data_IF_856751789097
#
_entry.id   IF_856751789097
#
_cell.length_a   1.000
_cell.length_b   1.000
_cell.length_c   1.000
_cell.angle_alpha   90.00
_cell.angle_beta   90.00
_cell.angle_gamma   90.00
#
_symmetry.space_group_name_H-M   'P 1'
#
loop_
_entity.id
_entity.type
_entity.pdbx_description
1 polymer ?
#
# COMPACT_ATOMS: atom_id res chain seq x y z
N UNK A 1 -18.06 6.58 36.22
CA UNK A 1 -16.57 6.07 35.98
C UNK A 1 -16.86 7.21 34.68
N UNK A 2 -15.47 8.07 34.67
CA UNK A 2 -15.34 8.36 33.28
C UNK A 2 -15.10 7.87 32.24
N UNK A 3 -15.85 8.52 30.96
CA UNK A 3 -15.40 7.64 29.78
C UNK A 3 -14.32 7.39 29.01
N UNK A 4 -13.80 6.65 28.63
CA UNK A 4 -12.54 6.83 27.81
C UNK A 4 -12.79 6.85 26.48
N UNK A 5 -11.19 7.28 25.71
CA UNK A 5 -11.41 7.74 24.60
C UNK A 5 -10.06 7.49 23.79
N UNK A 6 -10.11 6.74 22.63
CA UNK A 6 -9.35 6.66 21.72
C UNK A 6 -9.34 7.41 20.41
N UNK A 7 -8.03 7.45 19.68
CA UNK A 7 -8.00 7.99 18.59
C UNK A 7 -7.14 6.65 17.70
N UNK A 8 -7.72 6.38 16.29
CA UNK A 8 -6.96 4.96 15.70
C UNK A 8 -7.32 5.53 14.08
N UNK A 9 -6.41 5.53 13.21
CA UNK A 9 -6.34 5.19 12.14
C UNK A 9 -6.58 4.48 11.22
N UNK A 10 -7.75 4.44 10.21
CA UNK A 10 -8.51 3.03 9.33
C UNK A 10 -7.52 3.27 8.43
N UNK A 11 -6.92 2.01 8.09
CA UNK A 11 -6.14 1.40 6.81
C UNK A 11 -6.78 1.32 6.12
N UNK A 12 -8.42 1.24 5.92
CA UNK A 12 -9.23 1.33 4.66
C UNK A 12 -8.84 0.31 4.05
N UNK A 13 -8.61 -0.08 2.25
CA UNK A 13 -7.98 -0.58 1.47
C UNK A 13 -7.01 -1.52 1.42
N UNK A 14 -5.73 -0.54 2.85
CA UNK A 14 -4.98 -1.66 2.83
C UNK A 14 -5.40 -2.84 4.29
N UNK A 15 -5.99 -2.71 4.81
CA UNK A 15 -6.82 -2.95 6.07
C UNK A 15 -6.73 -4.84 5.49
N UNK A 16 -6.80 -5.16 4.41
CA UNK A 16 -7.11 -6.45 4.12
C UNK A 16 -5.53 -7.62 4.34
N UNK A 17 -4.59 -6.47 4.00
CA UNK A 17 -3.06 -6.47 3.96
C UNK A 17 -2.76 -6.87 5.07
N UNK A 18 -2.79 -6.53 6.26
CA UNK A 18 -2.35 -6.13 8.04
C UNK A 18 -3.19 -6.99 8.37
N UNK A 19 -4.61 -7.69 8.10
CA UNK A 19 -5.19 -8.49 8.44
C UNK A 19 -4.61 -9.80 8.17
N UNK A 20 -4.47 -10.06 7.22
CA UNK A 20 -3.76 -10.61 6.71
C UNK A 20 -2.28 -11.78 7.04
N UNK A 21 -1.24 -10.51 6.82
CA UNK A 21 -0.14 -10.31 7.48
C UNK A 21 -0.37 -10.87 9.48
N UNK A 22 -1.37 -10.59 9.77
CA UNK A 22 -1.63 -10.76 11.02
C UNK A 22 -2.29 -12.05 11.54
N UNK A 23 -3.00 -12.39 10.66
CA UNK A 23 -3.18 -13.49 10.32
C UNK A 23 -2.20 -15.22 10.18
N UNK A 24 -1.45 -14.65 8.94
CA UNK A 24 -0.16 -15.58 9.37
C UNK A 24 0.26 -15.33 10.70
N UNK A 25 0.67 -14.58 11.19
CA UNK A 25 1.94 -14.76 12.39
C UNK A 25 0.98 -15.48 12.96
N UNK A 26 -0.67 -15.34 13.37
CA UNK A 26 -1.04 -15.76 14.94
C UNK A 26 -1.38 -17.09 14.92
N UNK A 27 -1.55 -17.65 13.10
CA UNK A 27 -1.67 -19.37 12.55
C UNK A 27 -0.48 -19.80 12.90
N UNK A 28 1.01 -19.28 12.40
CA UNK A 28 2.28 -19.86 12.46
C UNK A 28 2.92 -19.58 13.58
N UNK A 29 2.12 -19.01 15.05
CA UNK A 29 3.15 -19.09 16.09
C UNK A 29 2.00 -18.97 17.35
N UNK A 30 0.78 -19.63 16.75
CA UNK A 30 -0.59 -20.35 18.31
C UNK A 30 -0.53 -18.92 19.13
N UNK A 31 -0.51 -17.68 18.63
CA UNK A 31 -0.42 -16.33 19.03
C UNK A 31 -1.91 -15.87 18.97
N UNK A 32 -2.53 -15.16 20.00
CA UNK A 32 -3.66 -14.16 20.00
C UNK A 32 -3.64 -12.72 19.13
N UNK A 33 -4.05 -12.79 18.05
CA UNK A 33 -4.07 -11.40 17.21
C UNK A 33 -4.39 -10.60 18.27
N UNK A 34 -3.82 -9.28 17.62
CA UNK A 34 -4.31 -7.68 18.87
C UNK A 34 -5.90 -7.66 17.74
N UNK A 35 -6.97 -7.22 19.18
CA UNK A 35 -8.19 -7.30 18.99
C UNK A 35 -8.20 -6.09 18.06
N UNK A 36 -7.52 -5.25 17.36
CA UNK A 36 -7.67 -3.64 16.77
C UNK A 36 -7.55 -4.00 15.17
N UNK A 37 -7.47 -5.35 15.10
CA UNK A 37 -7.75 -5.96 13.41
C UNK A 37 -7.04 -5.11 12.58
N UNK A 38 -6.28 -4.38 13.10
CA UNK A 38 -4.99 -3.61 11.73
C UNK A 38 -5.48 -2.33 12.08
N UNK A 39 -6.08 -1.86 12.57
CA UNK A 39 -6.54 -0.40 12.72
C UNK A 39 -5.15 -0.05 13.63
N UNK A 40 -5.06 1.56 13.49
CA UNK A 40 -3.57 1.63 14.17
C UNK A 40 -3.86 2.78 15.23
N UNK A 41 -3.82 2.62 16.33
CA UNK A 41 -3.77 3.72 17.16
C UNK A 41 -2.94 5.06 17.22
N UNK A 42 -3.11 5.84 17.29
CA UNK A 42 -2.94 7.07 17.59
C UNK A 42 -2.80 7.61 19.01
N UNK A 43 -3.96 8.16 19.20
CA UNK A 43 -3.59 8.34 20.87
C UNK A 43 -5.00 6.92 21.79
N UNK A 44 -4.56 6.85 22.75
CA UNK A 44 -5.53 6.04 23.89
C UNK A 44 -5.60 6.66 25.31
N UNK A 45 -6.51 6.23 26.16
CA UNK A 45 -6.62 6.27 27.53
C UNK A 45 -6.64 7.84 27.60
N UNK A 46 -7.63 8.96 26.63
CA UNK A 46 -7.77 9.99 26.86
C UNK A 46 -9.14 10.27 27.86
N UNK A 47 -9.12 10.80 28.49
CA UNK A 47 -9.93 11.78 29.48
C UNK A 47 -10.96 13.02 28.81
N UNK A 48 -11.93 13.17 28.80
CA UNK A 48 -12.27 14.50 28.47
C UNK A 48 -12.28 15.72 29.72
N UNK A 49 -11.15 16.68 29.41
CA UNK A 49 -11.43 17.82 30.72
C UNK A 49 -11.94 18.42 30.96
N UNK A 50 -12.30 18.58 32.02
CA UNK A 50 -13.33 19.61 32.42
C UNK A 50 -14.23 20.32 31.86
N UNK A 51 -15.37 20.40 31.52
CA UNK A 51 -15.67 21.42 31.25
C UNK A 51 -15.57 21.12 29.30
N UNK A 52 -14.87 20.39 28.77
CA UNK A 52 -14.77 19.56 27.83
C UNK A 52 -16.28 19.03 26.97
N UNK A 53 -16.11 18.94 25.81
CA UNK A 53 -17.69 18.39 25.22
C UNK A 53 -17.08 16.85 24.15
N UNK A 54 -17.25 15.99 23.80
CA UNK A 54 -17.21 15.05 22.90
C UNK A 54 -17.40 15.82 21.46
N UNK A 55 -18.08 17.08 21.24
CA UNK A 55 -17.64 17.63 20.20
C UNK A 55 -16.61 18.56 20.23
N UNK A 56 -16.00 18.78 20.97
CA UNK A 56 -14.98 19.73 21.43
C UNK A 56 -13.67 18.74 20.88
N UNK A 57 -14.01 17.49 21.23
CA UNK A 57 -13.03 16.25 21.04
C UNK A 57 -12.93 15.96 19.29
N UNK A 58 -14.02 15.92 18.89
CA UNK A 58 -14.35 15.85 17.05
C UNK A 58 -13.43 16.95 16.71
N UNK A 59 -14.19 18.33 16.87
CA UNK A 59 -13.67 19.55 16.38
C UNK A 59 -12.03 19.91 16.28
N UNK A 60 -11.27 19.21 17.81
CA UNK A 60 -9.70 18.89 17.92
C UNK A 60 -9.06 18.18 16.44
N UNK A 61 -9.88 17.15 16.69
CA UNK A 61 -9.61 15.28 15.33
C UNK A 61 -9.53 16.42 14.52
N UNK A 62 -10.72 16.50 14.04
CA UNK A 62 -10.92 17.48 12.45
C UNK A 62 -10.21 18.38 12.18
N UNK A 63 -10.08 19.46 13.14
CA UNK A 63 -8.86 20.75 13.30
C UNK A 63 -7.48 20.41 13.02
N UNK A 64 -7.15 19.21 13.70
CA UNK A 64 -5.81 18.49 13.56
C UNK A 64 -5.54 17.37 11.94
N UNK A 65 -6.53 17.15 11.24
CA UNK A 65 -6.88 16.85 9.98
C UNK A 65 -7.05 17.56 8.70
N UNK A 66 -7.64 18.97 9.31
CA UNK A 66 -8.00 20.13 8.15
C UNK A 66 -7.05 20.36 7.03
N UNK A 67 -5.52 19.95 7.20
CA UNK A 67 -4.42 20.22 6.09
C UNK A 67 -4.94 18.90 5.31
N UNK A 68 -5.35 18.23 5.72
CA UNK A 68 -4.83 16.76 4.88
C UNK A 68 -6.32 16.13 4.35
N UNK A 69 -6.40 15.63 3.13
CA UNK A 69 -7.41 15.21 2.23
C UNK A 69 -7.36 13.70 2.44
N UNK A 70 -6.30 13.06 3.08
CA UNK A 70 -5.81 11.72 3.38
C UNK A 70 -4.49 12.16 4.07
N UNK A 71 -3.92 11.22 4.85
CA UNK A 71 -2.80 10.81 5.77
C UNK A 71 -2.03 9.94 4.55
N UNK A 72 -0.53 10.04 4.02
CA UNK A 72 0.08 9.22 3.76
C UNK A 72 0.92 9.03 4.78
N UNK A 73 1.13 7.39 4.79
CA UNK A 73 1.89 6.51 5.63
C UNK A 73 2.29 5.42 4.61
N UNK A 74 3.80 4.87 5.46
CA UNK A 74 4.53 3.78 5.05
C UNK A 74 4.21 2.54 6.45
N UNK A 75 3.64 1.75 5.77
CA UNK A 75 3.61 0.48 6.76
C UNK A 75 5.00 -0.13 6.61
N UNK A 76 6.08 -0.40 7.47
CA UNK A 76 7.57 -1.09 7.02
C UNK A 76 7.68 -1.66 8.79
N UNK A 77 7.72 -2.49 7.93
CA UNK A 77 8.84 -3.82 8.76
C UNK A 77 8.03 -3.68 10.18
N UNK A 78 9.11 -5.48 11.18
CA UNK A 78 8.69 -5.78 12.31
C UNK A 78 8.84 -4.59 13.57
N UNK A 79 8.22 -4.10 14.67
CA UNK A 79 8.67 -3.22 15.72
C UNK A 79 7.92 -4.27 16.58
N UNK A 80 8.86 -3.88 18.06
CA UNK A 80 8.52 -4.25 19.19
C UNK A 80 8.62 -3.40 20.07
N UNK A 81 7.43 -3.18 21.38
CA UNK A 81 7.35 -2.54 22.01
C UNK A 81 6.84 -2.85 23.38
N UNK A 82 7.77 -2.50 24.47
CA UNK A 82 7.19 -2.45 25.93
C UNK A 82 6.16 -2.14 26.34
N UNK A 83 5.40 -2.77 26.83
CA UNK A 83 3.74 -2.41 27.55
C UNK A 83 3.34 -2.84 29.10
N UNK A 84 2.61 -2.44 29.40
CA UNK A 84 2.43 -2.72 31.26
C UNK A 84 2.23 -4.08 31.00
N UNK A 85 1.78 -5.37 30.02
CA UNK A 85 1.57 -6.50 30.21
C UNK A 85 2.64 -7.05 29.32
N UNK A 86 3.57 -6.71 28.89
CA UNK A 86 4.52 -7.29 28.32
C UNK A 86 5.48 -6.57 27.17
N UNK A 87 5.29 -7.45 26.27
CA UNK A 87 6.25 -6.79 24.77
C UNK A 87 5.07 -6.91 23.88
N UNK A 88 4.90 -5.79 22.91
CA UNK A 88 3.94 -6.00 22.26
C UNK A 88 4.55 -5.65 20.91
N UNK A 89 3.58 -6.98 19.63
CA UNK A 89 4.61 -6.79 18.61
C UNK A 89 3.73 -6.28 17.42
N UNK A 90 4.50 -5.20 16.85
CA UNK A 90 3.35 -4.50 15.57
C UNK A 90 4.05 -4.35 14.48
N UNK A 91 3.21 -3.95 13.32
CA UNK A 91 4.03 -3.09 11.82
C UNK A 91 4.47 -2.04 11.87
N UNK A 92 5.61 -1.29 11.76
CA UNK A 92 5.85 -0.28 12.44
C UNK A 92 4.90 0.75 10.94
N UNK A 93 4.73 1.97 11.55
CA UNK A 93 4.01 3.29 10.66
C UNK A 93 5.22 4.05 11.20
N UNK A 94 5.24 4.80 9.93
CA UNK A 94 5.96 6.42 9.68
C UNK A 94 4.88 6.96 8.76
N UNK A 95 4.37 8.15 8.90
CA UNK A 95 3.84 9.61 8.22
C UNK A 95 4.99 9.57 7.26
N UNK A 96 4.79 10.23 5.87
CA UNK A 96 5.19 10.35 4.60
C UNK A 96 5.48 11.83 4.96
N UNK A 97 6.52 12.83 4.03
CA UNK A 97 6.59 13.82 4.24
C UNK A 97 5.45 14.94 4.41
N UNK A 98 4.39 14.90 3.49
CA UNK A 98 2.99 15.04 3.29
C UNK A 98 2.42 15.15 4.77
N UNK A 99 2.75 13.97 5.46
CA UNK A 99 1.59 14.51 6.61
C UNK A 99 2.65 14.08 8.06
N UNK A 100 3.71 14.26 7.98
CA UNK A 100 4.73 14.06 9.17
C UNK A 100 4.26 15.03 10.33
N UNK A 101 3.93 16.38 9.84
CA UNK A 101 3.17 17.12 11.24
C UNK A 101 1.77 16.50 12.02
N UNK A 102 1.17 15.73 11.58
CA UNK A 102 -0.04 15.06 11.56
C UNK A 102 -0.14 14.36 12.96
N UNK A 103 0.67 13.75 13.96
CA UNK A 103 1.09 13.24 15.17
C UNK A 103 1.58 14.34 16.22
N UNK A 104 2.05 15.90 15.45
CA UNK A 104 2.05 16.62 16.51
C UNK A 104 1.13 17.62 16.51
N UNK A 105 0.88 18.24 15.16
CA UNK A 105 -0.70 18.43 15.20
C UNK A 105 -1.67 18.21 15.94
N UNK A 106 -2.20 16.29 16.22
CA UNK A 106 -2.86 16.01 16.52
C UNK A 106 -3.15 16.29 18.36
N UNK A 107 -1.88 16.18 18.69
CA UNK A 107 -1.02 16.34 20.35
C UNK A 107 -1.67 17.29 20.88
N UNK A 108 -1.36 18.26 19.72
CA UNK A 108 -1.35 20.22 20.01
C UNK A 108 -2.84 19.79 20.21
N UNK A 109 -3.46 19.65 18.87
CA UNK A 109 -4.89 19.76 19.40
C UNK A 109 -5.78 18.92 20.40
N UNK A 110 -5.76 18.27 20.95
CA UNK A 110 -5.89 17.20 22.17
C UNK A 110 -5.49 17.80 22.90
N UNK A 111 -4.47 18.35 23.45
CA UNK A 111 -4.00 19.04 24.77
C UNK A 111 -5.04 19.66 25.44
N UNK A 112 -5.57 20.69 25.07
CA UNK A 112 -7.01 21.67 25.54
C UNK A 112 -8.15 20.91 26.32
N UNK A 113 -8.71 19.75 25.31
CA UNK A 113 -9.90 19.05 25.33
C UNK A 113 -9.82 17.75 26.23
N UNK A 114 -8.88 17.38 26.17
CA UNK A 114 -8.40 15.73 26.27
C UNK A 114 -7.21 16.13 27.22
N UNK A 115 -7.15 14.99 29.15
CA UNK A 115 -6.05 14.49 29.21
C UNK A 115 -5.75 13.11 29.46
N UNK A 116 -4.54 12.74 29.40
CA UNK A 116 -4.35 11.45 29.31
C UNK A 116 -3.55 10.95 27.96
N UNK A 117 -3.33 9.60 27.85
CA UNK A 117 -3.43 9.09 26.86
C UNK A 117 -1.15 9.37 26.38
N UNK A 118 -0.79 7.92 25.54
CA UNK A 118 0.49 8.41 25.17
C UNK A 118 0.55 8.82 23.94
N UNK A 119 0.38 10.19 23.40
CA UNK A 119 0.38 10.57 22.22
C UNK A 119 2.17 11.06 22.32
N UNK A 120 2.73 10.26 21.44
CA UNK A 120 4.25 10.38 21.67
C UNK A 120 5.15 9.02 21.40
N UNK A 121 4.16 7.58 21.33
CA UNK A 121 5.05 6.68 20.77
C UNK A 121 5.07 6.58 18.94
N UNK A 122 5.96 6.04 18.43
CA UNK A 122 5.81 5.74 17.17
C UNK A 122 4.70 5.06 16.72
N UNK A 123 3.91 5.45 15.65
CA UNK A 123 2.51 4.87 15.54
C UNK A 123 2.92 3.35 15.16
N UNK A 124 2.29 2.32 15.41
CA UNK A 124 2.41 0.74 14.48
C UNK A 124 0.83 0.01 14.62
N UNK A 125 0.90 -0.66 13.30
CA UNK A 125 -0.68 -1.56 13.55
C UNK A 125 -0.16 -3.14 14.80
N UNK A 126 -1.03 -3.01 15.70
CA UNK A 126 -0.89 -4.06 16.45
C UNK A 126 -0.98 -5.18 16.41
N UNK A 127 -0.12 -6.33 15.89
CA UNK A 127 0.15 -7.51 15.43
C UNK A 127 -0.89 -8.74 16.58
N UNK A 128 0.28 -8.48 18.49
CA UNK A 128 -0.10 -9.37 19.00
C UNK A 128 -0.12 -7.90 20.55
N UNK A 129 -0.27 -8.01 21.25
CA UNK A 129 -0.38 -7.58 22.55
C UNK A 129 0.43 -8.58 23.89
N UNK A 130 0.79 -7.98 24.74
CA UNK A 130 1.26 -8.69 26.08
C UNK A 130 2.30 -10.20 25.72
N UNK A 131 2.74 -10.00 25.00
CA UNK A 131 3.81 -11.01 24.96
C UNK A 131 4.61 -11.65 25.66
N UNK A 132 4.64 -12.17 26.29
CA UNK A 132 5.61 -12.77 27.57
C UNK A 132 7.20 -12.24 26.47
N UNK A 133 8.51 -12.24 27.78
CA UNK A 133 9.25 -11.78 26.72
C UNK A 133 9.90 -13.14 26.13
N UNK A 134 10.18 -14.58 27.00
CA UNK A 134 10.72 -15.78 25.79
C UNK A 134 10.11 -15.90 25.03
N UNK A 135 8.79 -16.00 24.44
CA UNK A 135 7.88 -16.13 23.81
C UNK A 135 8.00 -14.66 22.07
N UNK A 136 8.52 -13.44 22.58
CA UNK A 136 8.63 -12.38 21.41
C UNK A 136 10.25 -12.60 21.46
N UNK A 137 11.41 -13.23 22.15
CA UNK A 137 12.49 -13.23 21.39
C UNK A 137 12.43 -14.64 20.06
N UNK A 138 11.46 -15.93 20.43
CA UNK A 138 11.79 -17.23 19.57
C UNK A 138 10.76 -16.50 18.30
N UNK A 139 10.19 -15.44 18.30
CA UNK A 139 8.76 -15.34 17.65
C UNK A 139 9.83 -14.00 16.49
N UNK A 140 10.41 -13.00 17.44
CA UNK A 140 11.19 -12.05 16.49
C UNK A 140 12.46 -12.34 15.82
N UNK A 141 12.92 -13.65 16.15
CA UNK A 141 14.00 -14.64 15.44
C UNK A 141 13.14 -15.52 14.43
N UNK A 142 12.28 -15.72 14.31
CA UNK A 142 11.58 -16.48 13.95
C UNK A 142 10.83 -15.69 12.29
N UNK A 143 10.32 -14.43 13.08
CA UNK A 143 10.27 -13.42 11.72
C UNK A 143 11.42 -12.47 10.88
N UNK A 144 13.10 -13.14 10.86
CA UNK A 144 14.31 -12.88 10.58
C UNK A 144 14.64 -11.89 11.15
N UNK A 145 14.12 -11.32 12.12
CA UNK A 145 14.86 -10.46 12.93
C UNK A 145 16.29 -10.73 13.40
N UNK A 146 17.42 -10.05 13.30
CA UNK A 146 18.38 -10.22 14.25
C UNK A 146 18.26 -9.80 15.62
N UNK A 147 18.20 -11.27 16.68
CA UNK A 147 18.33 -11.06 17.83
C UNK A 147 19.59 -10.32 18.50
N UNK A 148 19.40 -9.84 19.33
CA UNK A 148 21.08 -8.95 20.18
C UNK A 148 22.08 -10.37 20.56
N UNK A 149 22.80 -10.08 20.93
CA UNK A 149 24.01 -10.87 21.63
C UNK A 149 23.56 -11.57 22.81
N UNK A 150 22.85 -10.73 23.54
CA UNK A 150 22.15 -12.08 25.16
C UNK A 150 21.29 -12.17 24.65
N UNK A 151 20.28 -11.76 23.66
CA UNK A 151 19.32 -12.85 23.30
C UNK A 151 19.18 -13.66 23.00
N UNK A 152 20.75 -14.07 21.55
CA UNK A 152 21.13 -14.93 21.21
C UNK A 152 21.48 -15.87 22.24
N UNK A 153 21.93 -15.45 22.92
CA UNK A 153 22.77 -16.42 24.41
C UNK A 153 21.55 -17.55 24.94
N UNK A 154 20.40 -16.47 25.30
CA UNK A 154 19.12 -17.01 26.10
C UNK A 154 18.50 -17.79 25.19
N UNK A 155 18.37 -17.41 23.88
CA UNK A 155 17.86 -18.76 22.80
C UNK A 155 18.66 -19.96 22.55
N UNK A 156 19.80 -20.26 22.92
CA UNK A 156 20.77 -21.11 23.14
C UNK A 156 20.07 -22.26 24.55
N UNK A 157 20.25 -21.62 25.20
CA UNK A 157 19.92 -21.86 26.32
C UNK A 157 18.34 -22.73 27.22
N UNK A 158 17.73 -21.38 26.67
CA UNK A 158 16.00 -21.65 27.21
C UNK A 158 15.31 -22.58 26.16
N UNK A 159 14.74 -23.46 26.67
CA UNK A 159 13.99 -24.64 25.71
C UNK A 159 13.04 -23.62 25.03
N UNK A 160 12.75 -24.18 23.36
CA UNK A 160 11.98 -23.49 22.69
C UNK A 160 10.59 -23.88 22.80
N UNK A 161 9.78 -22.92 22.99
CA UNK A 161 8.14 -22.96 22.58
C UNK A 161 7.89 -23.19 21.23
N UNK A 162 8.17 -22.61 20.56
CA UNK A 162 8.05 -22.99 19.26
C UNK A 162 9.05 -23.69 18.18
N UNK A 163 8.13 -24.81 18.16
CA UNK A 163 8.78 -25.91 17.31
C UNK A 163 9.39 -25.76 15.82
N UNK A 164 8.45 -24.81 15.24
CA UNK A 164 9.34 -24.79 13.99
C UNK A 164 8.77 -22.99 13.73
N UNK A 165 9.46 -22.26 13.54
CA UNK A 165 9.54 -20.40 13.29
C UNK A 165 9.32 -20.84 12.02
N UNK A 166 8.62 -20.03 11.29
CA UNK A 166 8.32 -19.80 10.23
C UNK A 166 8.66 -18.20 9.16
N UNK A 167 9.45 -17.66 8.63
CA UNK A 167 9.73 -16.55 8.13
C UNK A 167 7.97 -16.00 7.57
N UNK A 168 8.06 -14.84 8.10
CA UNK A 168 6.55 -14.21 7.58
C UNK A 168 7.49 -12.54 6.89
N UNK A 169 7.07 -12.17 5.45
CA UNK A 169 7.67 -11.22 4.89
C UNK A 169 7.48 -10.00 5.58
N UNK A 170 8.25 -9.39 6.25
CA UNK A 170 8.13 -7.99 6.93
C UNK A 170 6.90 -7.29 5.92
N UNK A 171 6.00 -6.04 6.40
CA UNK A 171 5.15 -5.74 5.36
C UNK A 171 6.00 -4.24 5.04
N UNK A 172 6.38 -4.06 3.66
CA UNK A 172 6.69 -2.82 3.20
C UNK A 172 5.60 -1.67 2.00
N UNK A 173 5.24 -1.07 2.57
CA UNK A 173 3.80 -0.69 1.80
C UNK A 173 3.31 0.87 2.32
N UNK A 174 3.47 1.89 1.11
CA UNK A 174 3.34 2.96 1.29
C UNK A 174 1.52 3.20 0.74
N UNK A 175 0.61 3.69 1.88
CA UNK A 175 -0.37 3.29 1.91
C UNK A 175 -1.38 4.93 2.26
N UNK A 176 -2.10 5.26 1.76
CA UNK A 176 -2.97 6.59 2.59
C UNK A 176 -4.46 6.43 3.41
N UNK A 177 -4.25 6.62 4.55
CA UNK A 177 -5.76 6.29 5.54
C UNK A 177 -6.62 7.92 4.77
N UNK A 178 -7.68 7.39 4.71
CA UNK A 178 -8.91 8.11 4.41
C UNK A 178 -9.76 8.26 5.48
N UNK A 179 -9.98 7.66 7.02
CA UNK A 179 -10.64 8.03 7.59
C UNK A 179 -9.81 7.58 9.09
N UNK A 180 -10.59 8.59 9.98
CA UNK A 180 -9.61 8.25 11.34
C UNK A 180 -11.25 8.47 12.56
N UNK A 181 -11.25 7.24 12.90
CA UNK A 181 -11.87 7.04 14.04
C UNK A 181 -11.65 7.52 15.90
N UNK A 182 -12.73 8.44 16.47
CA UNK A 182 -12.71 7.97 17.78
C UNK A 182 -13.24 7.10 18.45
N UNK A 183 -12.98 6.55 19.07
CA UNK A 183 -13.84 5.50 20.43
C UNK A 183 -14.28 6.01 20.90
N UNK A 184 -14.64 5.40 22.12
CA UNK A 184 -15.78 5.57 23.26
C UNK A 184 -15.48 4.20 24.23
N UNK A 185 -15.05 4.27 25.12
CA UNK A 185 -15.39 2.67 25.82
C UNK A 185 -14.61 1.90 24.92
N UNK A 186 -13.86 2.05 24.05
CA UNK A 186 -13.23 0.61 22.73
C UNK A 186 -14.08 0.93 21.94
N UNK A 187 -15.47 0.99 22.13
CA UNK A 187 -16.45 1.01 20.80
C UNK A 187 -16.79 2.19 19.54
N UNK A 188 -16.69 2.18 17.92
CA UNK A 188 -16.37 3.30 17.68
C UNK A 188 -17.21 4.24 17.91
N UNK A 189 -16.88 5.30 18.42
CA UNK A 189 -17.94 6.60 18.17
C UNK A 189 -18.64 7.50 17.42
N UNK A 190 -17.89 7.87 16.65
CA UNK A 190 -17.42 8.74 15.27
C UNK A 190 -16.48 8.59 14.22
N UNK A 191 -16.57 8.47 12.67
CA UNK A 191 -15.27 8.51 12.41
C UNK A 191 -14.89 9.31 10.94
N UNK A 192 -14.20 10.09 11.20
CA UNK A 192 -13.98 11.48 10.63
C UNK A 192 -13.40 10.51 8.87
N UNK A 193 -14.39 11.09 8.19
CA UNK A 193 -13.99 10.79 6.81
C UNK A 193 -13.11 11.97 6.07
N UNK A 194 -12.09 12.02 5.58
CA UNK A 194 -10.87 12.82 5.23
C UNK A 194 -11.29 13.81 3.58
N UNK A 195 -11.53 13.14 2.44
CA UNK A 195 -11.84 13.31 1.67
C UNK A 195 -13.10 14.02 1.80
N UNK A 196 -13.98 13.41 2.24
CA UNK A 196 -15.38 14.52 2.45
C UNK A 196 -15.22 15.54 3.40
N UNK A 197 -14.73 15.64 4.21
CA UNK A 197 -14.68 16.52 5.59
C UNK A 197 -15.48 16.11 6.65
N UNK A 198 -15.86 14.92 6.87
CA UNK A 198 -17.56 14.66 7.26
C UNK A 198 -17.15 13.99 8.53
N UNK A 199 -18.12 14.29 9.37
CA UNK A 199 -18.17 13.10 10.40
C UNK A 199 -18.85 11.79 9.85
N UNK A 200 -19.00 10.48 10.07
CA UNK A 200 -19.90 9.65 9.97
C UNK A 200 -20.05 8.56 11.42
N UNK A 201 -21.80 8.54 11.60
CA UNK A 201 -21.64 7.66 12.24
C UNK A 201 -21.32 6.06 12.04
N UNK A 202 -21.44 5.23 13.20
CA UNK A 202 -21.21 4.08 12.80
C UNK A 202 -21.65 3.16 12.07
N UNK A 203 -23.00 3.31 11.77
CA UNK A 203 -23.56 2.86 10.47
C UNK A 203 -23.30 3.14 9.22
N UNK A 204 -22.46 4.67 8.79
CA UNK A 204 -23.11 5.25 8.02
C UNK A 204 -21.02 4.87 7.54
N UNK A 205 -20.45 4.94 8.71
CA UNK A 205 -18.93 4.22 8.49
C UNK A 205 -18.99 2.77 7.80
N UNK A 206 -19.73 1.59 8.73
CA UNK A 206 -19.87 0.53 7.98
C UNK A 206 -20.62 0.01 6.51
N UNK A 207 -21.31 1.55 5.75
CA UNK A 207 -21.78 1.16 4.64
C UNK A 207 -20.64 1.02 3.64
N UNK A 208 -20.86 0.28 2.80
CA UNK A 208 -20.61 0.05 1.46
C UNK A 208 -20.39 0.74 0.75
N UNK A 209 -21.44 1.92 0.25
CA UNK A 209 -21.79 2.73 -0.72
C UNK A 209 -21.07 3.83 0.10
N UNK A 210 -20.89 4.19 0.91
CA UNK A 210 -20.37 5.63 1.65
C UNK A 210 -19.18 5.41 1.54
N UNK A 211 -18.30 4.31 1.87
CA UNK A 211 -17.40 3.63 1.26
C UNK A 211 -16.38 4.08 -0.02
N UNK A 212 -17.30 3.63 -0.70
CA UNK A 212 -17.28 3.70 -2.14
C UNK A 212 -16.87 4.92 -3.04
N UNK A 213 -18.12 5.95 -2.14
CA UNK A 213 -18.12 7.28 -2.90
C UNK A 213 -16.57 7.62 -2.04
N UNK A 214 -16.03 7.39 -0.75
CA UNK A 214 -14.97 8.07 0.07
C UNK A 214 -13.31 7.18 -1.19
N UNK A 215 -13.65 6.65 -1.45
CA UNK A 215 -12.83 5.47 -2.60
C UNK A 215 -12.71 6.26 -3.97
N UNK A 216 -13.76 6.65 -4.36
CA UNK A 216 -13.60 7.49 -5.48
C UNK A 216 -12.85 8.86 -5.59
N UNK A 217 -13.41 9.75 -4.46
CA UNK A 217 -12.98 10.80 -4.05
C UNK A 217 -11.54 11.16 -3.57
N UNK A 218 -11.07 9.91 -2.93
CA UNK A 218 -9.21 9.62 -2.69
C UNK A 218 -8.78 9.72 -4.16
N UNK A 219 -9.23 8.63 -4.95
CA UNK A 219 -8.93 8.09 -6.31
C UNK A 219 -8.38 9.42 -6.91
N UNK A 220 -9.50 10.30 -7.40
CA UNK A 220 -9.54 11.25 -7.99
C UNK A 220 -8.67 12.53 -7.44
N UNK A 221 -8.75 12.23 -6.10
CA UNK A 221 -7.73 13.61 -5.68
C UNK A 221 -6.19 13.16 -5.25
N UNK A 222 -5.81 11.62 -5.06
CA UNK A 222 -3.98 11.24 -5.52
C UNK A 222 -3.74 11.25 -6.74
N UNK A 223 -5.11 11.24 -7.81
CA UNK A 223 -4.41 11.23 -9.27
C UNK A 223 -4.48 9.05 -9.87
N UNK A 224 -5.24 8.66 -8.87
CA UNK A 224 -5.27 7.06 -9.49
C UNK A 224 -6.65 7.27 -10.11
N UNK A 225 -7.34 8.04 -10.48
CA UNK A 225 -8.90 8.38 -11.28
C UNK A 225 -8.55 9.48 -12.58
N UNK A 226 -8.02 9.07 -13.29
CA UNK A 226 -7.91 10.61 -14.25
C UNK A 226 -9.46 11.06 -14.68
N UNK A 227 -9.86 12.20 -14.14
CA UNK A 227 -10.98 13.41 -14.72
C UNK A 227 -10.74 14.10 -15.66
N UNK A 228 -10.09 13.79 -16.55
CA UNK A 228 -9.51 14.95 -18.07
C UNK A 228 -8.04 13.90 -19.08
N UNK A 229 -8.38 13.74 -19.96
CA UNK A 229 -7.11 13.48 -20.85
C UNK A 229 -6.43 14.31 -20.55
N UNK A 230 -5.14 13.73 -20.45
CA UNK A 230 -4.00 13.73 -20.03
C UNK A 230 -2.81 13.64 -20.94
N UNK A 231 -2.58 14.03 -22.10
CA UNK A 231 -2.21 13.64 -23.79
C UNK A 231 -0.67 14.47 -23.33
N UNK A 232 0.36 14.16 -23.84
CA UNK A 232 1.42 14.77 -24.29
C UNK A 232 1.51 14.87 -25.75
N UNK A 233 2.09 16.11 -25.73
CA UNK A 233 2.93 16.49 -26.81
C UNK A 233 3.65 15.39 -28.20
N UNK A 234 3.77 15.25 -29.42
CA UNK A 234 3.94 14.26 -30.23
C UNK A 234 3.60 12.84 -30.06
N UNK A 235 4.44 12.22 -30.60
CA UNK A 235 3.98 10.64 -30.37
C UNK A 235 4.52 10.06 -29.46
N UNK A 236 4.32 9.62 -28.51
CA UNK A 236 4.69 8.29 -27.20
C UNK A 236 4.60 7.28 -27.32
N UNK A 237 5.55 6.48 -26.71
CA UNK A 237 5.86 5.28 -26.29
C UNK A 237 5.30 4.84 -24.67
N UNK A 238 4.50 3.92 -24.45
CA UNK A 238 4.12 3.95 -23.05
C UNK A 238 4.71 2.45 -22.70
N UNK A 239 4.92 2.32 -21.51
CA UNK A 239 4.59 1.05 -20.32
C UNK A 239 3.79 0.93 -19.71
N UNK A 240 3.11 -0.40 -19.49
CA UNK A 240 2.28 -0.76 -17.86
C UNK A 240 2.19 -2.27 -17.78
N UNK A 241 1.89 -3.07 -16.61
CA UNK A 241 1.43 -4.12 -16.98
C UNK A 241 0.25 -4.09 -15.81
N UNK A 242 -0.34 -5.47 -15.66
CA UNK A 242 -0.65 -6.24 -14.74
C UNK A 242 -2.36 -5.24 -14.03
N UNK A 243 -3.02 -5.48 -15.41
CA UNK A 243 -4.36 -4.34 -14.97
C UNK A 243 -4.99 -5.31 -14.82
N UNK A 244 -5.20 -6.62 -14.57
CA UNK A 244 -6.11 -7.61 -14.42
C UNK A 244 -7.52 -7.48 -14.42
N UNK A 245 -7.69 -7.00 -15.67
CA UNK A 245 -9.45 -6.54 -16.01
C UNK A 245 -10.49 -7.88 -15.18
N UNK A 246 -11.46 -7.77 -14.93
CA UNK A 246 -12.04 -8.63 -14.15
C UNK A 246 -11.41 -9.55 -13.00
N UNK A 247 -10.72 -8.88 -12.27
CA UNK A 247 -9.66 -9.47 -11.39
C UNK A 247 -10.06 -8.92 -9.99
N UNK A 248 -10.89 -9.58 -9.50
CA UNK A 248 -11.70 -9.03 -7.72
C UNK A 248 -10.95 -9.52 -6.96
N UNK A 249 -9.92 -10.13 -6.83
CA UNK A 249 -8.76 -10.60 -5.82
C UNK A 249 -7.78 -9.79 -5.61
N UNK A 250 -7.63 -8.70 -7.12
CA UNK A 250 -6.26 -8.33 -7.23
C UNK A 250 -6.76 -6.87 -6.34
N UNK A 251 -7.70 -6.81 -6.11
CA UNK A 251 -7.67 -5.43 -4.71
C UNK A 251 -7.29 -5.43 -3.65
N UNK A 252 -7.65 -7.58 -2.89
CA UNK A 252 -7.36 -7.48 -1.89
C UNK A 252 -5.77 -7.82 -1.78
N UNK A 253 -5.57 -8.24 -3.00
CA UNK A 253 -3.96 -8.87 -2.83
C UNK A 253 -3.29 -7.40 -2.48
N UNK A 254 -3.19 -6.76 -3.87
CA UNK A 254 -2.35 -5.31 -4.08
C UNK A 254 -2.80 -4.06 -3.03
N UNK A 255 -3.97 -4.40 -2.16
CA UNK A 255 -4.63 -2.86 -1.52
C UNK A 255 -4.77 -1.77 -2.49
N UNK A 256 -5.24 -2.36 -3.68
CA UNK A 256 -5.94 -1.25 -4.83
C UNK A 256 -7.27 -0.23 -4.00
N UNK A 257 -7.43 0.76 -4.30
CA UNK A 257 -8.58 1.70 -3.58
C UNK A 257 -9.66 1.26 -4.71
N UNK A 258 -10.22 -0.01 -4.27
CA UNK A 258 -11.80 -0.37 -4.92
C UNK A 258 -12.26 -1.03 -4.42
N UNK A 259 -13.90 -0.78 -3.98
CA UNK A 259 -14.11 -1.83 -3.91
C UNK A 259 -14.40 -3.36 -3.80
N UNK A 260 -13.86 -4.04 -2.86
CA UNK A 260 -13.93 -5.62 -3.54
C UNK A 260 -15.29 -6.57 -4.51
N UNK A 261 -16.47 -5.71 -3.87
CA UNK A 261 -17.79 -6.04 -3.93
C UNK A 261 -18.33 -5.68 -5.24
N UNK A 262 -17.14 -4.39 -6.10
CA UNK A 262 -17.43 -3.98 -7.39
C UNK A 262 -16.01 -3.96 -8.35
N UNK A 263 -15.38 -5.47 -8.49
CA UNK A 263 -14.33 -5.15 -9.60
C UNK A 263 -14.29 -4.51 -11.03
N UNK A 264 -15.63 -3.90 -11.11
CA UNK A 264 -16.09 -3.45 -12.43
C UNK A 264 -15.92 -2.01 -12.68
N UNK A 265 -16.00 -0.93 -11.52
CA UNK A 265 -15.38 0.28 -11.01
C UNK A 265 -13.92 0.20 -11.59
N UNK A 266 -13.35 -0.66 -10.67
CA UNK A 266 -11.59 -0.88 -11.12
C UNK A 266 -11.21 -0.81 -12.38
N UNK A 267 -12.20 -1.88 -13.46
CA UNK A 267 -11.95 -1.89 -15.17
C UNK A 267 -11.97 -0.91 -15.59
N UNK A 268 -13.38 -0.31 -15.48
CA UNK A 268 -13.51 1.40 -15.81
C UNK A 268 -12.20 2.11 -15.75
N UNK A 269 -11.79 2.25 -14.64
CA UNK A 269 -11.08 3.22 -14.07
C UNK A 269 -9.59 3.21 -14.60
N UNK A 270 -9.43 1.82 -14.76
CA UNK A 270 -8.41 1.56 -15.67
C UNK A 270 -8.46 1.23 -16.73
N UNK A 271 -8.94 1.58 -17.06
CA UNK A 271 -9.55 1.63 -18.84
C UNK A 271 -9.67 2.96 -19.07
N UNK A 272 -10.54 3.56 -18.62
CA UNK A 272 -9.99 5.32 -18.38
C UNK A 272 -9.17 6.38 -18.18
N UNK A 273 -7.99 5.10 -17.11
CA UNK A 273 -7.25 6.17 -17.26
C UNK A 273 -6.08 5.76 -18.11
N UNK A 274 -6.06 4.56 -18.89
CA UNK A 274 -5.40 3.86 -20.20
C UNK A 274 -5.70 5.41 -21.05
N UNK A 275 -7.14 5.35 -21.38
CA UNK A 275 -7.46 6.17 -22.75
C UNK A 275 -7.14 7.55 -22.63
N UNK A 276 -6.84 7.91 -21.12
CA UNK A 276 -7.02 9.54 -20.57
C UNK A 276 -5.42 10.05 -21.16
N UNK A 277 -4.40 8.63 -20.81
CA UNK A 277 -2.94 9.08 -21.46
C UNK A 277 -2.49 8.85 -22.72
N UNK A 278 -3.15 7.83 -23.44
CA UNK A 278 -3.00 7.23 -24.57
C UNK A 278 -3.89 7.34 -25.55
N UNK A 279 -3.19 8.36 -26.63
CA UNK A 279 -3.56 8.56 -27.88
C UNK A 279 -3.32 7.41 -28.77
N UNK A 280 -4.61 6.69 -30.43
CA UNK A 280 -4.67 6.02 -30.89
C UNK A 280 -3.48 5.95 -31.83
N UNK A 281 -2.99 6.67 -31.69
CA UNK A 281 -1.23 7.22 -32.66
C UNK A 281 -0.11 6.76 -32.02
N UNK A 282 -0.42 6.93 -30.31
CA UNK A 282 0.91 6.03 -29.26
C UNK A 282 1.09 4.79 -29.80
N UNK A 283 2.27 4.55 -28.94
CA UNK A 283 2.58 2.92 -29.08
C UNK A 283 2.65 2.54 -27.44
N UNK A 284 2.20 1.44 -27.04
CA UNK A 284 2.13 0.90 -25.38
C UNK A 284 3.00 -0.47 -25.95
N UNK A 285 4.08 -0.56 -25.30
CA UNK A 285 4.01 -1.96 -24.70
C UNK A 285 3.64 -2.34 -23.28
N UNK A 286 2.55 -3.55 -23.36
CA UNK A 286 1.97 -4.02 -22.18
C UNK A 286 3.27 -5.06 -21.59
N UNK A 287 3.08 -5.22 -20.80
CA UNK A 287 4.13 -6.13 -20.22
C UNK A 287 3.53 -7.38 -19.22
N UNK A 288 1.86 -7.57 -19.45
CA UNK A 288 1.76 -8.90 -19.19
C UNK A 288 0.36 -8.87 -17.93
N UNK A 289 -0.18 -9.31 -18.31
CA UNK A 289 -1.34 -9.76 -17.49
C UNK A 289 -2.82 -8.85 -17.18
N UNK A 290 -3.31 -8.49 -18.60
CA UNK A 290 -4.16 -7.98 -19.00
C UNK A 290 -5.51 -8.30 -18.19
N UNK A 291 -5.68 -9.34 -18.20
CA UNK A 291 -7.09 -9.90 -17.74
C UNK A 291 -7.09 -11.13 -16.94
N UNK A 292 -8.03 -11.02 -15.92
CA UNK A 292 -8.16 -12.67 -15.65
C UNK A 292 -9.39 -13.32 -15.81
N UNK A 293 -9.68 -13.57 -17.17
CA UNK A 293 -10.72 -14.15 -18.15
C UNK A 293 -11.52 -15.29 -17.36
N UNK A 294 -12.41 -15.11 -16.21
CA UNK A 294 -13.25 -16.30 -15.67
C UNK A 294 -14.87 -16.03 -15.83
N UNK A 295 -14.89 -14.23 -16.36
CA UNK A 295 -16.32 -14.51 -16.78
C UNK A 295 -16.63 -13.58 -18.55
N UNK A 296 -15.35 -14.34 -19.31
CA UNK A 296 -16.17 -15.27 -20.71
C UNK A 296 -15.95 -13.53 -21.43
N UNK A 297 -15.33 -12.57 -21.07
CA UNK A 297 -15.26 -11.79 -21.84
C UNK A 297 -14.59 -12.09 -23.11
N UNK A 298 -14.98 -11.31 -24.49
CA UNK A 298 -13.38 -11.99 -25.15
C UNK A 298 -12.28 -11.07 -24.72
N UNK A 299 -10.80 -11.76 -24.46
CA UNK A 299 -9.64 -10.61 -24.57
C UNK A 299 -9.98 -9.72 -25.83
N UNK A 300 -10.31 -10.20 -27.31
CA UNK A 300 -10.36 -9.09 -27.97
C UNK A 300 -11.49 -7.23 -28.10
N UNK A 301 -12.38 -8.02 -27.25
CA UNK A 301 -13.11 -6.52 -26.51
C UNK A 301 -12.44 -5.70 -25.56
N UNK A 302 -11.65 -6.54 -25.06
CA UNK A 302 -11.07 -5.85 -24.05
C UNK A 302 -9.62 -5.20 -24.46
N UNK A 303 -9.19 -6.01 -25.46
CA UNK A 303 -8.32 -4.90 -26.65
C UNK A 303 -8.93 -3.89 -26.75
N UNK A 304 -9.90 -4.08 -27.64
CA UNK A 304 -10.67 -3.23 -28.38
C UNK A 304 -10.38 -1.74 -27.70
N UNK A 305 -11.03 -1.74 -26.37
CA UNK A 305 -11.15 -0.51 -25.67
C UNK A 305 -9.90 0.30 -25.01
N UNK A 306 -8.52 -0.36 -25.57
CA UNK A 306 -7.45 0.32 -25.29
C UNK A 306 -6.90 1.01 -26.35
N UNK A 307 -7.25 2.48 -25.99
CA UNK A 307 -6.60 3.00 -27.20
C UNK A 307 -4.44 2.71 -27.57
N UNK A 308 -4.81 3.28 -28.80
CA UNK A 308 -2.94 3.06 -28.69
C UNK A 308 -2.30 1.93 -29.86
N UNK A 309 -1.43 1.61 -30.37
CA UNK A 309 -0.77 0.89 -31.15
C UNK A 309 -0.23 -0.57 -30.03
N UNK A 310 -0.68 -1.46 -29.48
CA UNK A 310 -0.09 -1.98 -28.26
C UNK A 310 0.62 -3.01 -29.00
N UNK A 311 1.90 -3.61 -28.38
CA UNK A 311 2.57 -5.11 -28.68
C UNK A 311 2.63 -5.27 -27.09
N UNK A 312 2.01 -6.78 -26.79
CA UNK A 312 1.98 -7.28 -25.94
C UNK A 312 3.09 -8.16 -25.74
N UNK A 313 3.74 -7.93 -24.06
CA UNK A 313 4.58 -9.03 -23.98
C UNK A 313 3.94 -9.98 -23.00
N UNK A 314 3.71 -11.25 -23.33
CA UNK A 314 3.10 -12.20 -22.88
C UNK A 314 3.39 -12.32 -21.23
N UNK A 315 2.29 -12.22 -20.10
CA UNK A 315 1.79 -12.70 -18.80
C UNK A 315 1.15 -13.83 -18.41
N UNK A 316 1.76 -13.97 -17.35
CA UNK A 316 1.23 -16.01 -17.05
C UNK A 316 -0.30 -15.86 -17.16
N UNK A 317 -1.36 -15.18 -17.34
CA UNK A 317 -3.00 -15.08 -17.23
C UNK A 317 -3.02 -14.88 -18.41
N UNK A 318 -2.56 -14.53 -19.56
CA UNK A 318 -2.30 -14.10 -21.30
C UNK A 318 -2.50 -15.38 -22.22
N UNK A 319 -2.78 -16.52 -21.59
CA UNK A 319 -2.85 -17.35 -22.54
C UNK A 319 -3.98 -17.20 -23.39
N UNK A 320 -4.72 -16.07 -23.94
CA UNK A 320 -5.89 -15.90 -24.45
C UNK A 320 -5.31 -14.72 -25.36
N UNK A 321 -3.86 -14.24 -25.55
CA UNK A 321 -3.77 -13.23 -26.28
C UNK A 321 -2.51 -14.14 -27.24
N UNK A 322 -3.33 -14.49 -28.63
CA UNK A 322 -2.24 -15.10 -28.91
C UNK A 322 -1.16 -14.39 -29.98
N UNK A 323 -1.07 -13.02 -29.69
CA UNK A 323 -0.37 -11.73 -30.72
C UNK A 323 0.88 -11.26 -29.84
N UNK A 324 0.75 -12.68 -28.76
CA UNK A 324 1.82 -11.80 -27.30
C UNK A 324 3.27 -12.23 -27.36
N UNK A 325 4.11 -11.30 -27.42
CA UNK A 325 5.77 -12.02 -27.69
C UNK A 325 6.26 -12.47 -26.14
N UNK A 326 6.75 -13.39 -26.14
CA UNK A 326 7.65 -13.94 -24.75
C UNK A 326 8.56 -12.64 -24.00
N UNK A 327 9.06 -11.89 -24.58
CA UNK A 327 10.15 -10.97 -24.38
C UNK A 327 9.92 -9.76 -25.63
N UNK A 328 10.34 -8.58 -25.04
CA UNK A 328 10.57 -7.81 -26.15
C UNK A 328 12.13 -7.22 -25.61
N UNK A 329 13.03 -6.80 -26.80
CA UNK A 329 14.24 -6.10 -26.79
C UNK A 329 14.29 -5.03 -27.71
N UNK A 330 14.59 -3.89 -27.31
CA UNK A 330 14.55 -2.25 -27.85
C UNK A 330 15.27 -1.51 -27.56
N UNK A 331 16.05 -0.49 -28.25
CA UNK A 331 16.85 0.67 -27.55
C UNK A 331 15.88 1.89 -27.60
N UNK A 332 16.43 2.73 -26.85
CA UNK A 332 15.01 3.84 -26.68
C UNK A 332 15.91 5.08 -26.02
N UNK A 333 16.18 6.06 -26.58
CA UNK A 333 16.76 7.30 -26.15
C UNK A 333 18.42 6.93 -25.55
N UNK A 334 19.11 6.18 -25.91
CA UNK A 334 20.66 5.34 -26.12
C UNK A 334 20.68 4.51 -24.97
N UNK A 335 19.39 4.24 -24.41
CA UNK A 335 19.07 2.89 -23.50
C UNK A 335 18.88 1.32 -23.80
N UNK A 336 19.41 0.61 -23.97
CA UNK A 336 18.79 -0.72 -23.85
C UNK A 336 18.04 -1.46 -22.92
N UNK A 337 16.71 -1.29 -23.61
CA UNK A 337 15.83 -2.53 -22.57
C UNK A 337 15.26 -3.59 -23.10
N UNK A 338 15.32 -4.02 -21.90
CA UNK A 338 14.37 -5.52 -22.05
C UNK A 338 13.08 -5.86 -21.49
N UNK A 339 12.16 -6.00 -22.04
CA UNK A 339 10.85 -6.27 -21.37
C UNK A 339 10.59 -7.76 -21.58
N UNK A 340 10.23 -8.28 -20.18
CA UNK A 340 9.68 -9.49 -19.47
C UNK A 340 8.68 -9.16 -18.11
N UNK A 341 7.87 -10.01 -18.36
CA UNK A 341 6.94 -9.93 -17.50
C UNK A 341 7.06 -10.73 -16.18
N UNK A 342 7.71 -11.44 -15.82
CA UNK A 342 8.33 -12.49 -14.35
C UNK A 342 10.21 -11.94 -14.64
N UNK A 343 10.24 -10.90 -13.77
CA UNK A 343 11.83 -10.50 -14.13
C UNK A 343 12.63 -11.21 -13.30
N UNK A 344 12.42 -12.50 -13.41
CA UNK A 344 13.17 -13.98 -13.43
C UNK A 344 13.63 -14.65 -14.83
N UNK A 345 12.65 -14.27 -15.45
CA UNK A 345 12.54 -14.70 -17.33
C UNK A 345 14.10 -13.41 -17.64
N UNK A 346 14.16 -12.85 -17.13
CA UNK A 346 15.42 -11.86 -17.67
C UNK A 346 17.40 -12.86 -17.97
N UNK A 347 17.58 -12.69 -18.81
CA UNK A 347 18.58 -13.74 -18.72
C UNK A 347 19.92 -13.23 -17.62
N UNK A 348 20.56 -13.72 -17.50
CA UNK A 348 21.59 -13.66 -16.48
C UNK A 348 22.67 -12.79 -16.83
N UNK A 349 23.29 -11.66 -16.43
CA UNK A 349 24.00 -10.62 -17.08
C UNK A 349 23.36 -9.70 -18.40
N UNK A 350 22.27 -9.64 -18.30
CA UNK A 350 21.81 -8.82 -19.51
C UNK A 350 22.23 -7.31 -19.15
N UNK A 351 22.72 -6.47 -19.43
CA UNK A 351 23.43 -4.97 -19.52
C UNK A 351 22.71 -3.82 -19.21
N UNK A 352 21.50 -4.08 -20.21
CA UNK A 352 20.41 -2.92 -19.93
C UNK A 352 19.75 -2.98 -18.81
N UNK A 353 18.44 -2.54 -19.36
CA UNK A 353 17.26 -2.31 -18.08
C UNK A 353 16.10 -3.24 -18.05
N UNK A 354 15.81 -4.04 -17.14
CA UNK A 354 14.69 -4.83 -17.58
C UNK A 354 13.47 -4.23 -17.22
N UNK A 355 12.25 -3.97 -18.14
CA UNK A 355 11.02 -3.55 -17.74
C UNK A 355 10.08 -4.55 -17.34
N UNK A 356 9.43 -4.66 -16.34
CA UNK A 356 9.02 -5.96 -15.67
C UNK A 356 7.59 -5.53 -15.11
N UNK A 357 6.67 -6.44 -15.03
CA UNK A 357 5.23 -6.75 -13.95
C UNK A 357 5.68 -7.56 -13.39
N UNK A 358 4.60 -8.50 -12.51
CA UNK A 358 4.49 -8.99 -12.08
C UNK A 358 4.79 -9.85 -10.44
N UNK A 359 5.33 -8.84 -10.17
CA UNK A 359 5.64 -8.54 -9.15
C UNK A 359 5.10 -7.23 -8.53
N UNK A 360 3.87 -7.26 -8.32
CA UNK A 360 2.88 -6.27 -7.65
C UNK A 360 3.74 -5.55 -6.37
N UNK A 361 2.76 -4.52 -5.58
CA UNK A 361 3.57 -3.91 -4.27
C UNK A 361 3.37 -4.03 -3.06
N UNK A 362 3.47 -5.74 -3.10
CA UNK A 362 3.61 -7.00 -2.23
C UNK A 362 5.41 -6.89 -1.88
N UNK A 363 6.08 -6.39 -3.14
CA UNK A 363 7.67 -6.86 -2.90
C UNK A 363 8.45 -5.52 -3.49
N UNK A 364 8.31 -4.73 -2.69
CA UNK A 364 8.51 -3.08 -3.18
C UNK A 364 9.82 -2.78 -2.50
N UNK A 365 9.95 -3.73 -1.53
CA UNK A 365 11.81 -3.57 -0.97
C UNK A 365 12.61 -4.18 -1.60
N UNK A 366 12.24 -5.60 -2.58
CA UNK A 366 13.12 -5.84 -3.62
C UNK A 366 12.76 -6.13 -5.38
N UNK A 367 11.42 -5.03 -5.37
CA UNK A 367 11.27 -4.86 -7.06
C UNK A 367 10.08 -3.80 -6.64
N UNK A 368 10.58 -2.67 -6.40
CA UNK A 368 10.10 -1.43 -6.32
C UNK A 368 10.13 -0.71 -7.97
N UNK A 369 9.19 0.46 -8.01
CA UNK A 369 9.11 0.71 -9.50
C UNK A 369 10.74 1.20 -10.15
N UNK A 370 11.54 2.04 -9.32
CA UNK A 370 12.82 1.70 -9.68
C UNK A 370 13.98 1.39 -8.79
N UNK A 371 14.43 0.22 -9.37
CA UNK A 371 16.15 -0.28 -8.94
C UNK A 371 16.76 -0.19 -9.34
N UNK A 372 17.53 1.03 -9.41
CA UNK A 372 19.09 1.06 -10.01
C UNK A 372 20.36 0.18 -9.74
N UNK A 373 20.18 -0.76 -8.33
CA UNK A 373 21.05 -1.58 -8.50
C UNK A 373 21.13 -2.83 -9.11
N UNK A 374 20.22 -3.14 -9.41
CA UNK A 374 19.67 -4.42 -10.69
C UNK A 374 19.00 -3.95 -11.83
N UNK A 375 19.14 -2.47 -12.29
CA UNK A 375 19.05 -2.32 -13.32
C UNK A 375 17.10 -2.59 -13.57
N UNK A 376 16.44 -2.48 -13.06
CA UNK A 376 15.04 -2.73 -13.10
C UNK A 376 13.92 -1.50 -13.07
N UNK A 377 12.71 -1.68 -13.59
CA UNK A 377 11.45 -1.34 -13.52
C UNK A 377 10.70 -1.89 -13.01
N UNK A 378 9.51 -1.64 -12.12
CA UNK A 378 8.02 -2.16 -12.17
C UNK A 378 7.24 -1.45 -12.65
N UNK A 379 6.09 -1.87 -13.57
CA UNK A 379 5.38 -1.12 -14.25
C UNK A 379 4.00 -1.95 -13.98
N UNK A 380 4.62 -2.72 -12.88
CA UNK A 380 2.66 -3.53 -12.45
C UNK A 380 1.73 -2.22 -12.21
N UNK A 381 0.76 -1.68 -12.52
CA UNK A 381 -0.55 -0.92 -12.80
C UNK A 381 -0.66 -0.51 -11.11
N UNK A 382 -0.51 -0.66 -9.55
CA UNK A 382 -0.27 -0.40 -8.65
C UNK A 382 0.69 0.80 -8.09
N UNK A 383 1.62 -0.22 -9.13
CA UNK A 383 3.18 0.45 -8.53
C UNK A 383 3.44 2.17 -9.56
N UNK A 384 2.57 1.91 -10.97
CA UNK A 384 2.89 3.46 -11.11
C UNK A 384 1.70 3.91 -11.08
N UNK A 385 1.11 4.08 -10.59
CA UNK A 385 -0.14 5.15 -10.29
C UNK A 385 -1.48 4.68 -10.83
N UNK A 386 -1.43 3.42 -11.59
CA UNK A 386 -2.67 2.83 -12.31
C UNK A 386 -2.89 3.72 -14.12
N UNK A 387 -1.55 3.70 -14.19
CA UNK A 387 -1.44 4.89 -15.76
C UNK A 387 -0.40 4.72 -16.58
N UNK A 388 -0.52 4.22 -17.70
CA UNK A 388 0.99 4.18 -18.75
C UNK A 388 1.72 5.50 -18.34
N UNK A 389 2.77 4.58 -18.73
CA UNK A 389 4.59 5.49 -18.07
C UNK A 389 4.64 5.48 -19.43
N UNK A 390 5.42 6.76 -19.52
CA UNK A 390 6.01 7.51 -20.68
C UNK A 390 7.64 6.62 -20.61
N UNK A 391 7.84 5.76 -21.58
CA UNK A 391 9.60 4.94 -21.53
C UNK A 391 10.23 6.06 -22.02
N UNK A 392 10.48 7.20 -22.07
CA UNK A 392 10.78 8.32 -22.22
C UNK A 392 11.53 8.84 -20.80
N UNK A 393 10.36 8.74 -19.72
CA UNK A 393 11.08 8.78 -18.69
C UNK A 393 11.56 7.85 -17.94
N UNK A 394 11.72 6.61 -18.27
CA UNK A 394 12.28 5.49 -17.66
C UNK A 394 13.81 5.25 -18.20
N UNK A 395 13.74 5.71 -19.25
CA UNK A 395 15.61 6.43 -20.40
C UNK A 395 15.77 7.18 -19.52
N UNK A 396 15.55 8.49 -18.86
CA UNK A 396 15.81 9.77 -18.43
C UNK A 396 15.87 8.77 -17.21
N UNK A 397 15.65 8.30 -16.52
CA UNK A 397 15.89 7.62 -15.16
C UNK A 397 17.30 6.76 -15.20
N UNK A 398 17.07 6.18 -16.08
CA UNK A 398 18.41 5.35 -16.42
C UNK A 398 19.89 6.00 -16.57
N UNK A 399 19.62 6.39 -17.45
CA UNK A 399 21.00 7.50 -18.03
C UNK A 399 21.01 8.62 -16.79
N UNK A 400 20.30 8.82 -16.04
CA UNK A 400 20.70 9.79 -14.68
C UNK A 400 21.40 9.21 -13.62
N UNK A 401 21.07 7.93 -13.63
CA UNK A 401 21.19 6.98 -12.10
C UNK A 401 22.61 6.44 -12.71
N UNK A 402 22.63 6.00 -14.14
CA UNK A 402 24.60 5.39 -14.71
C UNK A 402 25.29 6.86 -14.40
N UNK A 403 25.30 8.37 -14.95
CA UNK A 403 26.06 9.25 -14.75
C UNK A 403 26.38 9.32 -13.55
N UNK A 404 25.36 9.56 -12.70
CA UNK A 404 25.96 10.03 -11.77
C UNK A 404 26.04 8.66 -10.41
N UNK A 405 25.95 7.72 -11.16
CA UNK A 405 26.31 6.40 -10.33
C UNK A 405 25.69 5.92 -8.64
N UNK A 406 24.52 6.84 -8.38
CA UNK A 406 23.61 6.81 -7.36
C UNK A 406 22.20 6.70 -7.54
N UNK A 407 22.06 5.85 -7.10
CA UNK A 407 19.94 6.03 -7.28
C UNK A 407 19.70 5.21 -5.73
N UNK A 408 18.88 6.05 -5.36
CA UNK A 408 17.73 5.31 -4.21
C UNK A 408 16.84 5.02 -4.78
N UNK A 409 16.55 3.88 -4.65
CA UNK A 409 15.18 2.98 -4.84
C UNK A 409 14.01 3.59 -4.80
N UNK A 410 13.27 3.57 -5.63
CA UNK A 410 11.67 4.01 -5.87
C UNK A 410 10.80 3.80 -5.78
N UNK A 411 10.25 3.68 -4.37
CA UNK A 411 8.86 2.53 -4.16
C UNK A 411 7.73 2.15 -4.75
N UNK A 412 7.24 3.67 -5.46
CA UNK A 412 5.92 3.71 -6.43
C UNK A 412 6.25 5.00 -7.11
N UNK A 413 6.02 4.82 -8.11
CA UNK A 413 5.76 6.20 -9.01
C UNK A 413 4.81 7.31 -8.06
N UNK A 414 5.36 8.44 -7.47
CA UNK A 414 4.57 9.62 -7.45
C UNK A 414 4.45 10.01 -8.43
N UNK A 415 3.25 10.86 -8.96
CA UNK A 415 2.93 11.00 -10.65
C UNK A 415 3.63 11.65 -11.32
#
# INVERSE_FOLDING_TARGET
>A
MSDEYAIRLEPGYAAWRLRDTIGQVASAYGIAPAPERGAIPVAAALVLAPGSTEEGLCDAVAGACRAHRRLSIVLDGWVRERSAGGTDLGIGVSFAPDSERFAADLRAALAPVAAGGSCGRRPAAPVARGLDGALMRELWAGLGMRPGLIERLLLAVVPRRIRKPRYIRPVLLPADICRVSVLRNGAVFRTLDLPSGSWLSPAEADDPARWQETLRAYRRERGFECTAPAYAPGHQVYVISDLHLGHANIIHYCARPFCFADPDEMDAVLVGNWNAVVKPADRVLYVGDLSYNRRGAPVRDLKNQLAGRVTYVRGNHDAGIRDAEESLRLTYGGVDFLLVHDPKDAPDGFSGWVVHGHTHNNRLATHPFFDPMHRRFNVSAEVTGYRPVPLALLAEMARRSEATGTGTPLLVRDR
#
